data_IF_733472519642
#
_entry.id   IF_733472519642
#
_cell.length_a   1.000
_cell.length_b   1.000
_cell.length_c   1.000
_cell.angle_alpha   90.00
_cell.angle_beta   90.00
_cell.angle_gamma   90.00
#
_symmetry.space_group_name_H-M   'P 1'
#
loop_
_entity.id
_entity.type
_entity.pdbx_description
1 polymer ?
#
# COMPACT_ATOMS: atom_id res chain seq x y z
N UNK A 1 0.21 4.96 11.99
CA UNK A 1 1.50 6.05 11.58
C UNK A 1 1.37 5.80 10.33
N UNK A 2 1.51 7.18 9.70
CA UNK A 2 1.64 7.50 8.25
C UNK A 2 3.31 7.21 7.68
N UNK A 3 3.52 6.83 6.87
CA UNK A 3 4.44 5.92 6.13
C UNK A 3 4.45 6.33 4.88
N UNK A 4 5.56 7.48 4.43
CA UNK A 4 5.85 7.72 3.18
C UNK A 4 6.78 6.99 2.01
N UNK A 5 6.14 7.26 0.61
CA UNK A 5 6.75 6.45 -0.12
C UNK A 5 7.98 6.92 -0.22
N UNK A 6 9.39 6.35 -0.36
CA UNK A 6 10.99 7.30 -0.69
C UNK A 6 11.01 7.63 -2.08
N UNK A 7 11.34 7.97 -2.33
CA UNK A 7 11.88 8.76 -3.94
C UNK A 7 12.20 7.61 -5.12
N UNK A 8 12.74 6.81 -4.22
CA UNK A 8 13.48 5.65 -5.10
C UNK A 8 11.85 5.10 -5.49
N UNK A 9 10.65 4.61 -4.70
CA UNK A 9 10.04 3.89 -5.08
C UNK A 9 9.10 5.02 -5.69
N UNK A 10 8.66 5.81 -5.90
CA UNK A 10 8.04 6.77 -6.48
C UNK A 10 8.98 6.94 -8.43
N UNK A 11 9.86 7.16 -8.21
CA UNK A 11 10.85 7.05 -9.69
C UNK A 11 10.71 5.87 -10.43
N UNK A 12 10.71 4.76 -9.35
CA UNK A 12 10.67 3.43 -10.28
C UNK A 12 8.88 2.93 -10.13
N UNK A 13 8.39 4.20 -10.12
CA UNK A 13 6.86 3.62 -10.08
C UNK A 13 6.29 2.37 -9.14
N UNK A 14 6.87 2.19 -8.13
CA UNK A 14 6.69 1.39 -7.11
C UNK A 14 5.60 1.77 -5.90
N UNK A 15 5.09 2.93 -6.21
CA UNK A 15 3.78 3.32 -4.98
C UNK A 15 2.41 3.86 -6.58
N UNK A 16 2.73 2.69 -7.24
CA UNK A 16 1.49 3.03 -7.95
C UNK A 16 0.91 1.39 -8.61
N UNK A 17 -0.59 1.50 -8.64
CA UNK A 17 -1.60 0.16 -8.66
C UNK A 17 -2.26 0.27 -9.75
N UNK A 18 -2.41 -0.77 -10.58
CA UNK A 18 -4.13 -0.13 -11.71
C UNK A 18 -4.54 -0.83 -11.09
N UNK A 19 -6.21 -0.46 -11.12
CA UNK A 19 -7.28 -0.75 -10.60
C UNK A 19 -8.47 -0.63 -11.67
N UNK A 20 -9.25 -0.93 -11.33
CA UNK A 20 -10.60 -0.89 -12.55
C UNK A 20 -11.12 0.45 -12.28
N UNK A 21 -10.93 0.95 -11.51
CA UNK A 21 -11.10 2.75 -11.78
C UNK A 21 -9.84 3.07 -12.30
N UNK A 22 -9.09 2.72 -12.17
CA UNK A 22 -7.58 3.60 -12.96
C UNK A 22 -6.62 3.36 -12.39
N UNK A 23 -5.35 4.31 -12.90
CA UNK A 23 -4.16 4.05 -12.14
C UNK A 23 -3.84 4.81 -10.48
N UNK A 24 -4.09 4.48 -9.44
CA UNK A 24 -3.57 4.85 -8.34
C UNK A 24 -2.20 5.06 -7.58
N UNK A 25 -2.07 6.22 -7.57
CA UNK A 25 -0.41 6.85 -7.42
C UNK A 25 -0.08 7.11 -6.11
N UNK A 26 0.16 6.26 -4.95
CA UNK A 26 0.06 6.50 -3.59
C UNK A 26 1.19 7.88 -2.91
N UNK A 27 0.95 8.50 -2.15
CA UNK A 27 1.53 9.55 -1.04
C UNK A 27 2.31 8.96 -0.06
N UNK A 28 1.26 8.35 0.50
CA UNK A 28 1.75 7.59 1.61
C UNK A 28 0.62 6.91 1.89
N UNK A 29 1.04 5.42 2.83
CA UNK A 29 0.14 4.71 3.74
C UNK A 29 0.45 4.93 4.98
N UNK A 30 -1.02 4.50 5.41
CA UNK A 30 -0.69 4.34 7.15
C UNK A 30 -1.30 2.78 7.28
N UNK A 31 -0.85 2.82 8.04
CA UNK A 31 -1.00 1.26 9.46
C UNK A 31 -0.40 1.67 10.53
N UNK A 32 -0.89 1.05 11.69
CA UNK A 32 -0.25 1.05 13.14
C UNK A 32 0.53 0.10 12.85
N UNK A 33 0.64 -1.49 12.66
CA UNK A 33 1.05 -2.47 12.63
C UNK A 33 1.14 -3.28 11.70
N UNK A 34 1.93 -4.45 11.21
CA UNK A 34 1.40 -5.68 10.64
C UNK A 34 1.41 -6.52 10.64
N UNK A 35 -0.16 -7.19 11.07
CA UNK A 35 -0.82 -8.03 11.26
C UNK A 35 -1.40 -8.61 10.31
N UNK A 36 -2.02 -9.87 10.26
CA UNK A 36 -3.17 -10.35 9.18
C UNK A 36 -3.87 -10.00 8.87
N UNK A 37 -4.98 -8.99 9.62
CA UNK A 37 -5.57 -8.21 9.96
C UNK A 37 -5.87 -6.45 9.54
N UNK A 38 -4.48 -6.72 9.52
CA UNK A 38 -4.24 -5.20 9.59
C UNK A 38 -4.88 -4.26 7.78
N UNK A 39 -6.02 -3.61 8.61
CA UNK A 39 -6.41 -2.68 7.04
C UNK A 39 -5.50 -1.36 7.09
N UNK A 40 -4.86 -1.69 5.43
CA UNK A 40 -3.85 -0.35 5.16
C UNK A 40 -4.60 0.56 4.63
N UNK A 41 -4.19 1.88 4.48
CA UNK A 41 -4.88 3.27 4.00
C UNK A 41 -3.80 3.84 3.07
N UNK A 42 -4.19 3.73 1.63
CA UNK A 42 -2.72 4.49 0.92
C UNK A 42 -4.08 5.93 0.63
N UNK A 43 -3.06 6.94 0.80
CA UNK A 43 -3.94 8.48 0.42
C UNK A 43 -2.95 8.84 -0.77
N UNK A 44 -3.26 8.81 -1.83
CA UNK A 44 -3.04 9.03 -2.83
C UNK A 44 -4.25 9.77 -4.54
N UNK A 45 -3.41 9.90 -5.41
CA UNK A 45 -4.60 10.02 -6.47
C UNK A 45 -4.70 8.91 -7.40
N UNK A 46 -6.11 9.11 -7.80
CA UNK A 46 -6.54 8.69 -8.89
C UNK A 46 -7.54 8.97 -9.85
N UNK A 47 -6.73 9.11 -11.27
CA UNK A 47 -7.63 10.16 -12.01
C UNK A 47 -7.67 11.35 -11.80
N UNK A 48 -6.60 12.01 -11.05
CA UNK A 48 -6.29 13.36 -10.67
C UNK A 48 -6.95 13.92 -9.56
N UNK A 49 -7.37 12.69 -8.98
CA UNK A 49 -8.51 13.48 -7.62
C UNK A 49 -7.69 12.57 -6.58
N UNK A 50 -7.90 13.59 -5.42
CA UNK A 50 -6.90 13.10 -4.09
C UNK A 50 -8.29 12.39 -3.86
N UNK A 51 -7.95 10.72 -3.43
CA UNK A 51 -8.39 9.26 -2.80
C UNK A 51 -7.76 9.22 -1.61
N UNK A 52 -8.39 8.34 -0.41
CA UNK A 52 -7.94 7.32 0.24
C UNK A 52 -8.61 6.03 0.14
N UNK A 53 -8.17 4.81 0.09
CA UNK A 53 -8.33 3.91 -0.45
C UNK A 53 -7.53 2.88 0.81
N UNK A 54 -8.94 2.22 1.54
CA UNK A 54 -8.53 1.05 2.23
C UNK A 54 -8.10 -0.13 1.64
N UNK A 55 -7.53 -1.46 2.34
CA UNK A 55 -7.11 -2.79 1.84
C UNK A 55 -6.61 -3.17 2.55
N UNK A 56 -7.03 -4.70 1.94
CA UNK A 56 -6.52 -5.93 3.04
C UNK A 56 -5.96 -6.86 2.38
N UNK A 57 -4.48 -7.40 2.67
CA UNK A 57 -3.44 -8.17 1.89
C UNK A 57 -3.74 -9.50 2.31
N UNK A 58 -3.27 -10.61 1.46
CA UNK A 58 -3.83 -11.57 0.99
C UNK A 58 -2.77 -12.55 1.89
N UNK A 59 -3.24 -13.35 2.94
CA UNK A 59 -2.43 -14.39 4.04
C UNK A 59 -0.97 -15.01 3.29
N UNK A 60 -1.28 -15.61 2.08
CA UNK A 60 -0.46 -15.85 1.35
C UNK A 60 0.81 -14.79 1.21
N UNK A 61 0.70 -13.41 1.01
CA UNK A 61 2.04 -12.67 0.75
C UNK A 61 2.27 -12.07 2.64
N UNK A 62 1.24 -12.08 3.65
CA UNK A 62 2.00 -11.34 4.84
C UNK A 62 2.80 -12.17 5.03
N UNK A 63 3.29 -13.28 5.37
CA UNK A 63 4.70 -13.90 5.73
C UNK A 63 5.88 -13.44 4.80
N UNK A 64 5.99 -12.95 3.67
CA UNK A 64 6.59 -12.28 3.24
C UNK A 64 7.15 -11.05 3.75
N UNK A 65 5.77 -10.29 3.61
CA UNK A 65 6.17 -8.58 4.56
C UNK A 65 6.78 -8.51 5.83
N UNK A 66 5.96 -9.81 6.67
CA UNK A 66 6.57 -9.45 7.89
C UNK A 66 7.63 -10.29 8.06
N UNK A 67 8.56 -10.88 7.55
CA UNK A 67 10.01 -11.34 6.97
C UNK A 67 10.49 -10.48 7.23
N UNK A 68 10.09 -9.50 6.18
CA UNK A 68 11.05 -8.38 5.62
C UNK A 68 10.71 -7.20 6.67
N UNK A 69 9.58 -6.77 7.43
CA UNK A 69 9.59 -5.93 8.65
C UNK A 69 10.77 -6.41 9.81
N UNK A 70 10.47 -7.97 10.33
CA UNK A 70 11.48 -8.47 11.45
C UNK A 70 12.69 -8.15 10.89
N UNK A 71 13.43 -8.41 9.88
CA UNK A 71 14.50 -7.62 9.12
C UNK A 71 14.90 -6.25 9.10
N UNK A 72 13.93 -5.61 8.76
CA UNK A 72 14.27 -3.77 9.39
C UNK A 72 14.22 -3.55 7.66
N UNK A 73 13.77 -3.83 6.58
CA UNK A 73 13.99 -3.76 5.17
C UNK A 73 12.56 -3.55 4.77
N UNK A 74 11.63 -3.71 5.11
CA UNK A 74 10.03 -3.56 4.58
C UNK A 74 10.35 -1.51 3.99
N UNK A 75 9.59 -2.03 2.65
CA UNK A 75 9.18 -1.16 2.11
C UNK A 75 8.13 -0.63 2.05
N UNK A 76 7.58 0.54 1.81
CA UNK A 76 6.09 0.52 1.65
C UNK A 76 5.46 0.07 0.32
N UNK A 77 6.13 0.09 -0.53
CA UNK A 77 6.00 -1.18 -2.37
C UNK A 77 5.48 -2.27 -1.96
N UNK A 78 6.13 -2.85 0.01
CA UNK A 78 6.28 -4.37 -0.55
C UNK A 78 4.71 -4.39 0.35
N UNK A 79 4.06 -2.87 1.06
CA UNK A 79 2.68 -3.62 1.29
C UNK A 79 1.67 -3.28 0.07
N UNK A 80 2.22 -2.41 -0.69
CA UNK A 80 1.36 -1.30 -1.34
C UNK A 80 1.21 -2.22 -2.82
N UNK A 81 1.82 -2.76 -3.12
CA UNK A 81 1.76 -4.08 -4.29
C UNK A 81 1.40 -5.52 -4.04
N UNK A 82 1.42 -5.50 -2.17
CA UNK A 82 0.88 -7.00 -2.36
C UNK A 82 -0.59 -6.91 -3.22
N UNK A 83 -0.53 -8.49 -2.72
CA UNK A 83 -2.19 -9.21 -3.71
C UNK A 83 -3.02 -8.78 -2.48
N UNK A 84 -3.98 -7.37 -3.04
CA UNK A 84 -5.28 -7.14 -2.04
C UNK A 84 -6.47 -8.00 -2.24
N UNK A 85 -7.02 -8.74 -0.74
CA UNK A 85 -8.21 -9.27 -0.96
C UNK A 85 -9.51 -8.45 -1.42
N UNK A 86 -9.74 -7.52 -0.56
CA UNK A 86 -9.97 -6.35 -0.69
C UNK A 86 -9.89 -5.11 -0.77
N UNK A 87 -11.00 -3.87 -1.36
CA UNK A 87 -10.48 -2.39 -1.11
C UNK A 87 -11.61 -1.86 -1.35
N UNK A 88 -11.65 -0.48 -0.58
CA UNK A 88 -12.87 0.65 -0.58
C UNK A 88 -11.91 1.69 -1.08
N UNK A 89 -12.51 2.66 -1.77
CA UNK A 89 -12.27 3.75 -2.66
C UNK A 89 -13.26 4.89 -1.24
N UNK A 90 -12.36 5.62 -0.94
CA UNK A 90 -13.32 6.90 -0.09
C UNK A 90 -13.18 7.77 -0.26
N UNK A 91 -13.92 8.76 -0.35
CA UNK A 91 -13.92 10.49 -1.19
C UNK A 91 -14.18 10.92 0.02
#
# INVERSE_FOLDING_TARGET
MKHLFSSGEAMFKKNSRELPEGTLVGKFLEYEEVRPDTRYYCTGVLNDREVKVSFEISEKEFNGIKMRKDLGILMQSDIFLAEWISYKIHD
#
